data_IF_065688736859
#
_entry.id   IF_065688736859
#
_cell.length_a   1.000
_cell.length_b   1.000
_cell.length_c   1.000
_cell.angle_alpha   90.00
_cell.angle_beta   90.00
_cell.angle_gamma   90.00
#
_symmetry.space_group_name_H-M   'P 1'
#
loop_
_entity.id
_entity.type
_entity.pdbx_description
1 polymer ?
#
# COMPACT_ATOMS: atom_id res chain seq x y z
N UNK A 1 -2.54 -15.90 23.04
CA UNK A 1 -1.70 -15.88 21.73
C UNK A 1 -2.18 -15.30 20.46
N UNK A 2 -2.89 -16.72 19.93
CA UNK A 2 -3.71 -16.39 18.78
C UNK A 2 -4.63 -15.07 18.18
N UNK A 3 -5.28 -14.61 19.25
CA UNK A 3 -6.02 -13.51 19.00
C UNK A 3 -5.16 -12.04 18.94
N UNK A 4 -3.97 -12.28 19.20
CA UNK A 4 -3.23 -10.91 19.45
C UNK A 4 -2.48 -11.16 17.91
N UNK A 5 -2.56 -12.03 17.63
CA UNK A 5 -2.04 -12.34 16.13
C UNK A 5 -2.72 -11.96 14.91
N UNK A 6 -4.27 -11.69 15.18
CA UNK A 6 -5.25 -11.64 14.34
C UNK A 6 -5.92 -10.35 14.83
N UNK A 7 -5.62 -9.50 15.75
CA UNK A 7 -5.71 -8.54 15.87
C UNK A 7 -4.90 -7.12 15.38
N UNK A 8 -3.85 -7.74 15.51
CA UNK A 8 -2.89 -6.69 15.04
C UNK A 8 -2.93 -5.76 13.65
N UNK A 9 -3.70 -6.74 13.10
CA UNK A 9 -3.48 -6.63 11.62
C UNK A 9 -4.56 -5.43 11.30
N UNK A 10 -5.57 -6.30 12.15
CA UNK A 10 -6.77 -5.28 12.14
C UNK A 10 -6.67 -4.00 12.85
N UNK A 11 -6.11 -3.58 14.07
CA UNK A 11 -5.91 -2.72 14.30
C UNK A 11 -4.70 -1.56 13.50
N UNK A 12 -3.80 -2.12 12.93
CA UNK A 12 -3.31 -1.39 12.02
C UNK A 12 -3.69 -1.08 10.60
N UNK A 13 -4.68 -2.12 10.78
CA UNK A 13 -5.73 -1.40 9.28
C UNK A 13 -6.25 -0.15 9.60
N UNK A 14 -6.94 -0.21 10.42
CA UNK A 14 -7.97 0.98 11.35
C UNK A 14 -6.88 1.92 10.96
N UNK A 15 -5.63 2.37 11.79
CA UNK A 15 -4.91 3.35 12.15
C UNK A 15 -4.61 3.14 10.94
N UNK A 16 -4.02 2.87 10.37
CA UNK A 16 -3.64 3.04 8.37
C UNK A 16 -4.29 3.82 7.78
N UNK A 17 -5.89 3.90 7.75
CA UNK A 17 -6.50 3.95 6.97
C UNK A 17 -6.72 5.31 7.49
N UNK A 18 -6.88 5.34 8.69
CA UNK A 18 -6.97 6.94 8.87
C UNK A 18 -5.86 7.84 8.55
N UNK A 19 -4.45 7.22 9.16
CA UNK A 19 -3.18 8.54 8.63
C UNK A 19 -3.33 8.53 6.52
N UNK A 20 -3.37 7.21 5.85
CA UNK A 20 -3.52 7.11 4.87
C UNK A 20 -4.85 8.35 4.17
N UNK A 21 -5.66 8.30 5.29
CA UNK A 21 -6.86 9.40 4.36
C UNK A 21 -6.33 10.67 4.41
N UNK A 22 -5.80 10.96 5.49
CA UNK A 22 -5.21 12.52 6.20
C UNK A 22 -3.82 12.69 5.06
N UNK A 23 -3.34 11.69 4.58
CA UNK A 23 -2.35 11.81 4.01
C UNK A 23 -2.98 12.11 2.13
N UNK A 24 -3.93 11.71 1.94
CA UNK A 24 -4.36 11.88 0.20
C UNK A 24 -4.92 13.54 0.44
N UNK A 25 -6.01 13.64 1.34
CA UNK A 25 -6.13 14.44 1.62
C UNK A 25 -5.17 15.95 1.71
N UNK A 26 -3.62 15.74 2.38
CA UNK A 26 -2.76 16.53 2.18
C UNK A 26 -2.17 16.53 0.91
N UNK A 27 -2.37 15.36 -0.16
CA UNK A 27 -1.73 14.99 -1.37
C UNK A 27 -2.57 16.10 -2.39
N UNK A 28 -3.95 16.67 -2.11
CA UNK A 28 -4.63 17.33 -2.69
C UNK A 28 -6.19 16.65 -3.24
N UNK A 29 -6.31 15.41 -2.66
CA UNK A 29 -7.83 14.51 -2.55
C UNK A 29 -8.88 15.61 -2.01
N UNK A 30 -9.91 15.35 -2.41
CA UNK A 30 -11.30 16.43 -2.00
C UNK A 30 -11.51 16.47 -0.40
N UNK A 31 -11.82 17.61 -0.05
CA UNK A 31 -11.56 17.62 1.51
C UNK A 31 -13.44 17.26 2.02
N UNK A 32 -14.02 18.24 1.25
CA UNK A 32 -15.57 18.51 1.69
C UNK A 32 -16.44 17.48 0.76
N UNK A 33 -16.34 17.27 -0.39
CA UNK A 33 -16.86 15.91 -1.05
C UNK A 33 -16.31 15.05 -1.78
N UNK A 34 -16.87 14.46 -1.74
CA UNK A 34 -15.96 12.53 -1.99
C UNK A 34 -15.35 12.04 -0.52
N UNK A 35 -15.65 12.71 0.47
CA UNK A 35 -15.23 11.78 1.82
C UNK A 35 -15.23 10.49 1.99
N UNK A 36 -15.91 10.35 1.96
CA UNK A 36 -16.24 8.33 2.23
C UNK A 36 -15.33 7.58 0.82
N UNK A 37 -15.42 7.84 -0.51
CA UNK A 37 -14.34 7.54 -1.17
C UNK A 37 -13.53 7.77 -1.01
N UNK A 38 -12.65 8.95 -0.26
CA UNK A 38 -11.01 8.94 -0.26
C UNK A 38 -11.01 8.71 1.05
N UNK A 39 -11.72 8.46 1.75
CA UNK A 39 -11.91 7.28 3.12
C UNK A 39 -11.53 5.78 2.84
N UNK A 40 -12.29 5.45 1.54
CA UNK A 40 -12.56 4.19 0.74
C UNK A 40 -11.00 3.95 0.27
N UNK A 41 -10.44 4.77 -0.17
CA UNK A 41 -9.36 4.42 -0.68
C UNK A 41 -8.24 4.28 0.17
N UNK A 42 -8.37 5.32 1.40
CA UNK A 42 -7.43 4.92 2.36
C UNK A 42 -7.45 3.47 2.91
N UNK A 43 -8.63 3.22 2.82
CA UNK A 43 -8.88 2.10 3.40
C UNK A 43 -7.97 0.71 2.65
N UNK A 44 -8.06 1.02 1.15
CA UNK A 44 -7.80 -0.12 0.36
C UNK A 44 -6.29 -0.07 0.20
N UNK A 45 -5.59 1.21 0.07
CA UNK A 45 -4.36 1.16 0.62
C UNK A 45 -3.87 0.84 1.92
N UNK A 46 -4.23 0.90 2.65
CA UNK A 46 -3.80 0.34 4.04
C UNK A 46 -3.98 -1.50 3.98
N UNK A 47 -4.95 -2.19 3.54
CA UNK A 47 -5.04 -2.99 3.09
C UNK A 47 -3.86 -3.79 2.49
N UNK A 48 -3.50 -3.05 1.47
CA UNK A 48 -2.23 -3.68 0.76
C UNK A 48 -0.53 -2.63 0.91
N UNK A 49 -0.87 -2.19 1.61
CA UNK A 49 0.53 -1.44 2.51
C UNK A 49 0.63 -1.82 3.97
N UNK A 50 -0.25 -1.56 4.52
CA UNK A 50 0.11 -1.67 6.56
C UNK A 50 -0.67 -3.23 6.58
N UNK A 51 -0.95 -3.97 6.35
CA UNK A 51 -1.47 -5.18 6.55
C UNK A 51 -0.58 -6.19 6.61
N UNK A 52 -0.04 -6.31 5.21
CA UNK A 52 1.01 -7.83 5.02
C UNK A 52 2.21 -7.30 6.17
N UNK A 53 2.73 -6.19 6.20
CA UNK A 53 3.68 -5.80 7.42
C UNK A 53 3.09 -6.25 8.95
N UNK A 54 1.75 -6.01 9.35
CA UNK A 54 1.64 -6.29 10.32
C UNK A 54 1.06 -7.88 10.35
N UNK A 55 0.53 -8.07 9.64
CA UNK A 55 0.41 -10.05 9.51
C UNK A 55 1.61 -10.41 10.24
N UNK A 56 3.01 -9.91 9.34
CA UNK A 56 4.34 -10.45 9.77
C UNK A 56 5.11 -10.52 11.48
N UNK A 57 5.53 -9.01 11.20
CA UNK A 57 5.84 -8.05 12.38
C UNK A 57 4.92 -7.90 13.33
N UNK A 58 3.39 -8.00 13.54
CA UNK A 58 2.61 -7.31 14.63
C UNK A 58 2.39 -6.07 14.18
N UNK A 59 1.47 -4.98 15.31
CA UNK A 59 1.75 -3.59 15.52
C UNK A 59 3.03 -2.94 15.92
N UNK A 60 3.70 -3.18 15.28
CA UNK A 60 5.06 -2.12 15.58
C UNK A 60 5.22 -1.10 14.80
N UNK A 61 5.49 -0.11 14.50
CA UNK A 61 5.28 1.42 13.98
C UNK A 61 7.35 1.26 13.62
N UNK A 62 7.99 1.28 14.99
CA UNK A 62 9.33 1.30 14.15
C UNK A 62 9.90 0.36 13.08
N UNK A 63 9.71 -1.38 13.51
CA UNK A 63 9.60 -2.17 12.69
C UNK A 63 8.93 -1.70 11.15
N UNK A 64 7.75 -1.50 11.15
CA UNK A 64 7.27 -0.67 9.70
C UNK A 64 8.00 0.19 9.15
N UNK A 65 8.29 1.33 9.76
CA UNK A 65 9.41 2.40 8.72
C UNK A 65 10.54 1.78 8.78
N UNK A 66 11.46 0.97 9.07
CA UNK A 66 12.36 0.39 9.06
C UNK A 66 12.93 -0.60 7.98
N UNK A 67 10.85 -1.52 7.74
CA UNK A 67 10.81 -1.84 6.24
C UNK A 67 10.42 -1.48 5.25
N UNK A 68 9.41 -0.79 5.45
CA UNK A 68 8.53 -0.41 4.53
C UNK A 68 9.14 0.72 3.90
N UNK A 69 9.71 2.03 4.78
CA UNK A 69 9.89 3.35 4.49
C UNK A 69 11.52 2.91 4.49
N UNK A 70 12.47 3.26 5.11
CA UNK A 70 13.59 3.47 4.96
C UNK A 70 14.69 1.78 4.27
N UNK A 71 13.99 0.58 4.76
CA UNK A 71 14.58 -0.58 3.78
C UNK A 71 15.56 -1.26 5.02
N UNK A 72 15.63 -0.91 6.03
CA UNK A 72 16.85 -0.93 7.15
C UNK A 72 16.19 -2.70 7.89
N UNK A 73 17.13 -3.29 7.93
CA UNK A 73 17.17 -4.55 8.76
C UNK A 73 16.81 -5.16 8.08
N UNK A 74 16.56 -5.26 6.57
CA UNK A 74 15.38 -6.00 6.13
C UNK A 74 15.59 -8.03 6.36
N UNK A 75 14.76 -8.90 6.25
CA UNK A 75 14.94 -10.19 5.90
C UNK A 75 14.30 -10.45 4.92
N UNK A 76 14.45 -11.75 4.22
CA UNK A 76 13.77 -12.10 3.34
C UNK A 76 12.43 -12.08 3.17
N UNK A 77 11.53 -12.86 4.11
CA UNK A 77 10.29 -12.41 4.07
C UNK A 77 9.68 -10.51 3.86
N UNK A 78 10.38 -10.19 4.13
CA UNK A 78 10.27 -8.32 4.49
C UNK A 78 10.17 -7.72 2.93
N UNK A 79 10.70 -8.47 2.29
CA UNK A 79 11.32 -7.71 0.81
C UNK A 79 10.17 -8.07 0.22
N UNK A 80 8.87 -8.80 0.26
CA UNK A 80 7.63 -8.39 -0.57
C UNK A 80 6.78 -7.45 -0.06
N UNK A 81 7.11 -7.12 1.34
CA UNK A 81 6.22 -6.43 2.28
C UNK A 81 7.18 -4.83 1.62
N UNK A 82 8.20 -4.94 1.33
CA UNK A 82 8.99 -3.41 0.62
C UNK A 82 8.57 -3.02 -0.68
N UNK A 83 8.55 -3.83 -1.30
CA UNK A 83 8.07 -3.99 -2.92
C UNK A 83 6.81 -3.68 -2.65
N UNK A 84 6.14 -4.37 -2.08
CA UNK A 84 4.45 -4.02 -2.71
C UNK A 84 3.93 -2.32 -1.38
N UNK A 85 4.71 -2.11 -0.92
CA UNK A 85 4.33 -0.97 -0.17
C UNK A 85 4.60 0.51 -1.49
N UNK A 86 5.70 0.35 -1.90
CA UNK A 86 6.42 1.28 -2.52
C UNK A 86 5.46 1.00 -3.72
N UNK A 87 4.75 -0.22 -4.48
CA UNK A 87 4.32 -0.35 -5.87
C UNK A 87 2.98 -0.03 -5.55
N UNK A 88 2.55 0.06 -4.19
CA UNK A 88 1.59 0.13 -4.11
C UNK A 88 1.03 1.87 -4.21
N UNK A 89 2.08 2.50 -3.89
CA UNK A 89 2.07 4.22 -3.08
C UNK A 89 2.18 4.68 -4.28
N UNK A 90 3.10 4.40 -5.50
CA UNK A 90 3.77 5.24 -6.89
C UNK A 90 3.02 4.36 -7.92
N UNK A 91 2.05 3.22 -7.65
CA UNK A 91 0.78 3.28 -8.73
C UNK A 91 -0.35 3.82 -8.01
N UNK A 92 -0.78 4.34 -6.74
CA UNK A 92 -1.78 4.84 -6.38
C UNK A 92 -1.47 6.49 -7.40
N UNK A 93 -0.27 7.39 -7.17
CA UNK A 93 0.42 8.39 -7.41
C UNK A 93 -0.03 8.44 -8.92
N UNK A 94 0.54 7.48 -9.54
CA UNK A 94 0.50 7.53 -11.27
C UNK A 94 -0.84 7.60 -11.84
N UNK A 95 -2.00 6.93 -10.75
CA UNK A 95 -3.54 6.47 -10.82
C UNK A 95 -4.05 8.09 -10.92
N UNK A 96 -3.44 9.03 -10.22
CA UNK A 96 -3.66 10.48 -9.75
C UNK A 96 -3.93 11.06 -11.70
N UNK A 97 -2.63 10.92 -11.82
CA UNK A 97 -1.95 11.52 -12.88
C UNK A 97 -3.38 11.65 -14.13
N UNK A 98 -3.97 11.29 -14.97
CA UNK A 98 -5.61 10.84 -16.03
C UNK A 98 -6.12 11.80 -15.08
N UNK A 99 -6.46 12.06 -14.29
CA UNK A 99 -7.57 12.83 -13.65
C UNK A 99 -7.69 14.37 -14.08
N UNK A 100 -6.61 15.12 -13.90
CA UNK A 100 -6.73 16.58 -14.79
C UNK A 100 -6.92 16.82 -16.58
N UNK A 101 -6.85 15.49 -16.95
CA UNK A 101 -7.00 15.53 -18.19
C UNK A 101 -8.14 15.17 -18.70
N UNK A 102 -9.17 15.01 -17.75
CA UNK A 102 -10.82 14.93 -17.90
C UNK A 102 -11.76 14.63 -19.15
N UNK A 103 -11.09 13.33 -19.68
CA UNK A 103 -11.90 13.24 -20.62
C UNK A 103 -13.41 12.88 -21.00
N UNK A 104 -13.80 13.63 -19.77
CA UNK A 104 -15.23 12.74 -19.55
C UNK A 104 -15.31 11.22 -19.26
N UNK A 105 -14.54 10.86 -18.83
CA UNK A 105 -14.53 9.49 -19.11
C UNK A 105 -14.87 8.93 -17.15
N UNK A 106 -16.04 7.61 -17.38
CA UNK A 106 -16.36 7.50 -16.08
C UNK A 106 -14.85 6.92 -15.23
N UNK A 107 -14.30 6.58 -15.88
CA UNK A 107 -12.90 5.74 -15.26
C UNK A 107 -12.02 6.38 -14.37
N UNK A 108 -11.79 7.90 -15.41
CA UNK A 108 -10.64 8.91 -14.53
C UNK A 108 -11.52 9.53 -13.76
N UNK A 109 -12.98 9.21 -13.28
CA UNK A 109 -12.85 10.16 -11.67
C UNK A 109 -12.46 9.59 -10.79
N UNK A 110 -12.29 10.54 -9.54
CA UNK A 110 -11.65 10.25 -8.16
C UNK A 110 -12.62 9.24 -7.36
N UNK A 111 -12.18 8.08 -6.77
CA UNK A 111 -10.60 7.69 -6.85
C UNK A 111 -10.74 6.58 -7.16
N UNK A 112 -11.14 6.13 -8.28
CA UNK A 112 -11.26 5.19 -9.77
C UNK A 112 -9.67 4.76 -10.18
N UNK A 113 -9.19 5.60 -10.72
CA UNK A 113 -7.46 6.00 -11.44
C UNK A 113 -6.60 5.22 -10.28
N UNK A 114 -6.83 5.73 -9.16
CA UNK A 114 -5.74 5.20 -7.81
C UNK A 114 -6.03 4.13 -7.56
N UNK A 115 -7.36 3.86 -7.09
CA UNK A 115 -7.38 2.70 -6.95
C UNK A 115 -6.69 1.45 -8.17
N UNK A 116 -7.00 1.37 -9.17
CA UNK A 116 -6.74 0.64 -10.24
C UNK A 116 -4.83 0.67 -10.60
N UNK A 117 -4.27 1.74 -10.17
CA UNK A 117 -3.02 2.17 -10.38
C UNK A 117 -2.53 1.61 -9.01
N UNK A 118 -3.18 2.05 -8.07
CA UNK A 118 -2.34 1.14 -6.36
C UNK A 118 -2.64 0.13 -6.69
N UNK A 119 -3.12 -1.33 -7.42
CA UNK A 119 -3.32 -2.35 -7.34
C UNK A 119 -2.47 -2.70 -8.54
N UNK A 120 -2.30 -2.38 -9.34
CA UNK A 120 -2.11 -2.72 -10.81
C UNK A 120 -0.26 -2.81 -9.95
N UNK A 121 0.42 -1.53 -9.64
CA UNK A 121 1.49 -1.39 -9.15
C UNK A 121 1.79 -2.20 -7.72
N UNK A 122 0.72 -2.59 -6.96
CA UNK A 122 0.76 -3.45 -5.91
C UNK A 122 1.31 -4.93 -6.65
N UNK A 123 0.69 -5.47 -7.94
CA UNK A 123 0.85 -6.78 -8.09
C UNK A 123 1.74 -6.81 -8.78
N UNK A 124 1.85 -5.92 -9.54
CA UNK A 124 3.88 -5.38 -10.27
C UNK A 124 5.33 -6.11 -9.29
N UNK A 125 5.10 -5.02 -8.34
CA UNK A 125 5.89 -5.05 -7.21
C UNK A 125 6.09 -6.39 -7.12
N UNK A 126 4.68 -7.56 -6.46
CA UNK A 126 5.06 -8.51 -6.09
C UNK A 126 5.13 -9.67 -6.89
N UNK A 127 5.31 -9.05 -8.35
CA UNK A 127 6.09 -9.99 -9.28
C UNK A 127 7.09 -10.15 -8.96
N UNK A 128 7.64 -8.57 -9.16
CA UNK A 128 8.82 -8.62 -9.08
C UNK A 128 9.68 -8.88 -7.90
N UNK A 129 9.02 -8.85 -6.95
CA UNK A 129 9.62 -9.27 -5.63
C UNK A 129 9.77 -11.25 -5.55
N UNK A 130 8.60 -11.84 -5.83
CA UNK A 130 8.97 -12.99 -6.25
C UNK A 130 10.13 -13.66 -7.29
N UNK A 131 10.29 -12.75 -8.13
CA UNK A 131 10.94 -12.96 -9.08
C UNK A 131 12.37 -12.83 -8.85
N UNK A 132 12.86 -11.74 -8.16
CA UNK A 132 14.19 -11.22 -7.52
C UNK A 132 14.45 -12.70 -6.32
N UNK A 133 13.51 -13.14 -5.86
CA UNK A 133 13.80 -14.36 -4.58
C UNK A 133 14.47 -15.48 -5.14
N UNK A 134 13.49 -15.62 -6.43
CA UNK A 134 13.76 -17.40 -7.27
C UNK A 134 15.69 -16.99 -7.50
N UNK A 135 15.67 -16.08 -8.50
CA UNK A 135 17.20 -15.62 -8.78
C UNK A 135 18.03 -16.24 -7.86
N UNK A 136 17.84 -15.58 -6.52
CA UNK A 136 19.17 -15.60 -5.53
C UNK A 136 18.82 -17.24 -4.96
N UNK A 137 17.66 -17.88 -5.07
CA UNK A 137 18.03 -19.51 -4.84
C UNK A 137 18.66 -20.05 -6.13
N UNK A 138 19.04 -20.03 -7.32
CA UNK A 138 19.52 -20.17 -8.12
C UNK A 138 21.19 -20.48 -8.25
N UNK A 139 21.54 -19.14 -7.80
CA UNK A 139 22.67 -18.86 -7.74
C UNK A 139 23.40 -19.12 -6.73
N UNK A 140 23.27 -19.55 -5.40
CA UNK A 140 23.19 -20.01 -4.25
C UNK A 140 23.63 -21.56 -4.17
N UNK A 141 23.39 -22.36 -5.86
CA UNK A 141 23.32 -23.73 -5.89
C UNK A 141 24.20 -24.15 -7.20
#
# INVERSE_FOLDING_TARGET
>A
YAAMHLMAPVVAWGLGSCLLHVLLLACGAPVFHLVLETYGLGCWLALLTVVPCAAIHGCDGSRFLDICILGNGMQRQDTVCHHVFWGTIVGCWLGAVPIPLDWDAPWQRWPTPCLWGSAIGALGALSAAIGASKKVKQVGS
#
